data_IF_151815205126
#
_entry.id   IF_151815205126
#
_cell.length_a   1.000
_cell.length_b   1.000
_cell.length_c   1.000
_cell.angle_alpha   90.00
_cell.angle_beta   90.00
_cell.angle_gamma   90.00
#
_symmetry.space_group_name_H-M   'P 1'
#
loop_
_entity.id
_entity.type
_entity.pdbx_description
1 polymer ?
#
# COMPACT_ATOMS: atom_id res chain seq x y z
N UNK A 1 15.47 11.31 12.25
CA UNK A 1 16.85 10.80 11.25
C UNK A 1 16.00 10.75 9.69
N UNK A 2 16.66 11.24 8.77
CA UNK A 2 16.34 10.54 7.14
C UNK A 2 15.94 9.45 6.90
N UNK A 3 14.79 9.10 6.26
CA UNK A 3 14.83 7.85 5.74
C UNK A 3 15.23 7.50 4.89
N UNK A 4 16.04 5.87 4.98
CA UNK A 4 16.51 5.42 3.46
C UNK A 4 15.95 5.26 2.97
N UNK A 5 16.43 4.84 1.41
CA UNK A 5 15.76 4.63 0.36
C UNK A 5 15.89 2.96 0.24
N UNK A 6 15.41 1.90 0.19
CA UNK A 6 15.43 1.12 -0.42
C UNK A 6 15.78 0.77 -1.76
N UNK A 7 16.98 0.68 -2.49
CA UNK A 7 17.38 0.77 -3.90
C UNK A 7 16.81 -0.32 -5.17
N UNK A 8 16.26 -1.80 -4.47
CA UNK A 8 15.89 -2.76 -4.94
C UNK A 8 14.50 -2.55 -5.08
N UNK A 9 13.42 -1.92 -3.77
CA UNK A 9 12.25 -1.79 -4.16
C UNK A 9 11.93 -0.74 -4.75
N UNK A 10 13.14 0.47 -5.15
CA UNK A 10 12.61 1.52 -6.06
C UNK A 10 13.08 0.96 -7.55
N UNK A 11 13.70 -0.03 -7.85
CA UNK A 11 14.08 0.00 -9.00
C UNK A 11 13.07 -0.78 -9.67
N UNK A 12 11.93 -1.92 -8.64
CA UNK A 12 11.35 -3.32 -8.83
C UNK A 12 9.53 -1.67 -9.43
N UNK A 13 9.62 -0.61 -8.70
CA UNK A 13 8.49 -0.42 -8.83
C UNK A 13 8.64 0.74 -10.52
N UNK A 14 9.80 1.51 -10.34
CA UNK A 14 10.36 2.39 -11.76
C UNK A 14 10.25 0.84 -12.98
N UNK A 15 11.13 0.12 -12.66
CA UNK A 15 10.76 -1.08 -14.01
C UNK A 15 9.93 -1.82 -14.27
N UNK A 16 9.52 -2.43 -13.28
CA UNK A 16 8.44 -3.51 -13.65
C UNK A 16 7.02 -2.89 -13.81
N UNK A 17 6.47 -2.05 -12.99
CA UNK A 17 5.28 -1.81 -12.63
C UNK A 17 5.17 -0.16 -13.00
N UNK A 18 6.36 0.41 -13.75
CA UNK A 18 6.02 1.68 -14.76
C UNK A 18 5.66 3.07 -13.45
N UNK A 19 6.10 2.83 -12.32
CA UNK A 19 5.10 3.98 -11.37
C UNK A 19 6.37 4.93 -10.81
N UNK A 20 6.12 6.44 -11.27
CA UNK A 20 6.92 7.15 -10.54
C UNK A 20 7.48 7.25 -9.70
N UNK A 21 8.18 8.06 -9.06
CA UNK A 21 8.71 8.23 -7.65
C UNK A 21 7.52 8.68 -7.04
N UNK A 22 6.91 9.68 -7.68
CA UNK A 22 5.90 10.36 -6.58
C UNK A 22 4.75 9.89 -6.24
N UNK A 23 4.62 8.25 -6.43
CA UNK A 23 3.96 7.23 -5.99
C UNK A 23 3.94 6.03 -5.74
N UNK A 24 5.14 6.18 -5.18
CA UNK A 24 5.86 4.76 -4.30
C UNK A 24 5.36 4.84 -3.01
N UNK A 25 4.52 3.96 -2.80
CA UNK A 25 3.76 4.07 -1.61
C UNK A 25 4.01 2.85 -0.84
N UNK A 26 4.95 2.57 0.11
CA UNK A 26 5.31 1.70 1.22
C UNK A 26 4.04 1.15 1.65
N UNK A 27 3.90 -0.82 1.47
CA UNK A 27 2.69 -1.53 1.59
C UNK A 27 3.18 -2.69 2.45
N UNK A 28 4.23 -2.75 2.68
CA UNK A 28 5.42 -4.55 3.22
C UNK A 28 6.86 -3.89 3.55
N UNK A 29 6.65 -4.53 4.54
CA UNK A 29 7.91 -4.69 5.33
C UNK A 29 8.42 -5.83 5.74
N UNK A 30 10.15 -5.85 5.69
CA UNK A 30 10.64 -6.84 6.19
C UNK A 30 10.33 -7.49 7.83
N UNK A 31 10.98 -6.46 8.59
CA UNK A 31 10.48 -6.44 10.04
C UNK A 31 10.58 -5.13 10.59
N UNK A 32 10.40 -4.49 12.02
CA UNK A 32 10.22 -3.56 12.54
C UNK A 32 11.29 -2.48 12.13
N UNK A 33 12.30 -3.11 12.11
CA UNK A 33 13.74 -2.27 12.05
C UNK A 33 13.72 -1.71 10.42
N UNK A 34 13.27 -2.31 9.07
CA UNK A 34 12.61 -2.02 7.68
C UNK A 34 11.77 -0.80 8.17
N UNK A 35 10.82 -1.06 8.94
CA UNK A 35 9.43 -0.04 9.08
C UNK A 35 10.16 1.48 9.64
N UNK A 36 10.89 1.27 10.63
CA UNK A 36 11.60 2.27 11.00
C UNK A 36 12.86 2.84 10.49
N UNK A 37 13.44 2.48 9.93
CA UNK A 37 14.43 2.95 8.51
C UNK A 37 14.15 3.32 7.39
N UNK A 38 12.83 2.96 6.88
CA UNK A 38 12.61 3.04 5.52
C UNK A 38 11.04 3.77 4.93
N UNK A 39 10.26 3.60 6.08
CA UNK A 39 8.79 4.20 6.54
C UNK A 39 8.66 5.47 7.36
N UNK A 40 8.99 5.09 8.35
CA UNK A 40 8.11 6.10 9.35
C UNK A 40 8.65 6.03 10.70
N UNK A 41 8.26 6.46 11.77
CA UNK A 41 8.32 6.56 13.36
C UNK A 41 7.40 5.43 13.67
N UNK A 42 7.91 4.44 14.27
CA UNK A 42 6.84 3.25 14.42
C UNK A 42 6.66 2.97 15.89
N UNK A 43 5.32 3.58 16.26
CA UNK A 43 4.84 3.70 17.78
C UNK A 43 4.11 2.29 17.96
N UNK A 44 4.55 0.85 18.95
CA UNK A 44 3.65 -0.29 19.30
C UNK A 44 2.47 0.02 19.70
N UNK A 45 1.41 -0.54 19.62
CA UNK A 45 0.13 -0.60 19.59
C UNK A 45 -0.21 -2.16 20.30
N UNK A 46 -0.30 -2.18 21.56
CA UNK A 46 -0.17 -3.50 22.69
C UNK A 46 0.50 -3.65 23.16
N UNK A 47 0.74 -4.51 24.57
CA UNK A 47 2.28 -5.33 24.88
C UNK A 47 2.87 -6.11 24.09
N UNK A 48 4.03 -6.35 23.96
CA UNK A 48 5.08 -7.44 23.32
C UNK A 48 4.74 -8.71 23.58
N UNK A 49 4.82 -9.87 22.20
CA UNK A 49 5.47 -9.57 21.00
C UNK A 49 4.72 -8.63 20.24
N UNK A 50 5.53 -7.18 20.11
CA UNK A 50 4.76 -6.38 19.37
C UNK A 50 4.32 -6.64 17.69
N UNK A 51 2.96 -6.57 17.46
CA UNK A 51 2.53 -7.01 16.14
C UNK A 51 1.87 -5.99 15.57
N UNK A 52 1.98 -4.92 16.01
CA UNK A 52 1.14 -4.15 15.73
C UNK A 52 2.47 -2.41 16.02
N UNK A 53 1.73 -1.26 14.79
CA UNK A 53 2.83 -0.27 14.67
C UNK A 53 1.65 0.79 14.35
N UNK A 54 1.55 2.02 14.61
CA UNK A 54 1.56 2.78 14.51
C UNK A 54 2.28 3.98 13.64
N UNK A 55 2.75 4.02 12.12
CA UNK A 55 3.63 4.36 11.50
C UNK A 55 3.37 5.57 11.50
N UNK A 56 4.33 6.91 11.57
CA UNK A 56 4.17 8.23 11.41
C UNK A 56 5.04 8.67 10.86
N UNK A 57 4.49 9.34 9.47
CA UNK A 57 5.38 9.26 8.05
C UNK A 57 6.18 10.83 8.14
N UNK A 58 7.14 11.14 8.03
CA UNK A 58 7.97 12.29 8.62
C UNK A 58 7.87 13.42 7.43
N UNK A 59 7.34 13.00 6.10
CA UNK A 59 6.93 14.24 5.34
C UNK A 59 5.45 13.34 3.98
N UNK A 60 4.86 14.13 3.75
CA UNK A 60 3.75 13.62 2.56
C UNK A 60 4.48 13.88 1.38
N UNK A 61 4.73 13.15 0.73
CA UNK A 61 4.94 13.01 -1.04
C UNK A 61 3.66 13.96 -1.85
N UNK A 62 4.85 15.31 -2.71
CA UNK A 62 3.81 15.85 -3.49
C UNK A 62 3.60 14.72 -4.93
N UNK A 63 2.43 14.32 -5.00
CA UNK A 63 2.07 13.49 -6.41
C UNK A 63 2.37 14.54 -7.32
N UNK A 64 2.17 14.34 -8.74
CA UNK A 64 2.60 15.29 -9.74
C UNK A 64 1.17 15.20 -10.38
N UNK A 65 0.61 16.29 -10.39
CA UNK A 65 -0.82 17.33 -10.40
C UNK A 65 -1.39 16.82 -12.26
N UNK A 66 -0.27 16.16 -12.63
CA UNK A 66 -0.41 15.92 -13.84
C UNK A 66 -0.78 14.23 -14.32
N UNK A 67 -0.28 13.55 -13.25
CA UNK A 67 -1.02 12.13 -13.27
C UNK A 67 -2.58 12.33 -12.35
N UNK A 68 -3.63 11.54 -13.28
CA UNK A 68 -5.01 11.21 -13.01
C UNK A 68 -5.05 10.68 -11.70
N UNK A 69 -4.11 9.65 -10.53
CA UNK A 69 -4.67 9.58 -9.47
C UNK A 69 -4.38 10.67 -8.43
N UNK A 70 -3.57 12.17 -8.74
CA UNK A 70 -3.77 13.22 -8.21
C UNK A 70 -5.46 13.94 -7.55
N UNK A 71 -6.24 13.24 -8.46
CA UNK A 71 -7.28 14.06 -8.83
C UNK A 71 -8.39 12.64 -8.01
N UNK A 72 -7.90 11.86 -7.49
CA UNK A 72 -8.65 10.76 -7.21
C UNK A 72 -9.47 11.12 -5.80
N UNK A 73 -10.66 11.01 -5.34
CA UNK A 73 -11.13 11.59 -4.17
C UNK A 73 -10.86 10.90 -3.08
N UNK A 74 -10.15 9.53 -2.68
CA UNK A 74 -9.47 9.27 -2.16
C UNK A 74 -8.02 9.20 -1.77
N UNK A 75 -7.19 10.13 -2.61
CA UNK A 75 -6.12 9.67 -2.90
C UNK A 75 -5.11 10.09 -1.34
N UNK A 76 -5.62 10.90 -0.58
CA UNK A 76 -4.82 11.38 0.59
C UNK A 76 -4.93 10.18 1.39
N UNK A 77 -5.06 8.69 1.25
CA UNK A 77 -4.42 7.31 1.53
C UNK A 77 -3.69 6.97 1.51
N UNK A 78 -3.37 7.24 0.11
CA UNK A 78 -1.75 6.86 -0.66
C UNK A 78 -0.57 7.36 0.86
N UNK A 79 -0.32 8.72 1.11
CA UNK A 79 0.25 8.96 1.74
C UNK A 79 -0.22 9.70 3.34
N UNK A 80 -0.88 9.16 3.62
CA UNK A 80 -1.67 9.80 4.70
C UNK A 80 -0.30 9.32 5.96
N UNK A 81 -0.45 10.64 6.32
CA UNK A 81 0.44 10.88 7.73
C UNK A 81 0.55 9.74 8.90
N UNK A 82 -0.24 8.74 9.13
CA UNK A 82 -0.80 8.24 10.31
C UNK A 82 -1.17 6.83 9.63
N UNK A 83 -0.47 5.93 9.98
CA UNK A 83 -0.22 4.52 9.30
C UNK A 83 -0.21 3.62 10.27
N UNK A 84 -1.61 2.62 9.84
CA UNK A 84 -1.49 1.08 11.14
C UNK A 84 -0.80 0.09 10.32
N UNK A 85 0.43 -0.17 10.69
CA UNK A 85 0.96 -1.34 10.24
C UNK A 85 1.25 -2.78 10.84
N UNK A 86 0.95 -3.93 10.43
CA UNK A 86 0.50 -5.36 11.39
C UNK A 86 1.24 -6.18 10.90
N UNK A 87 1.50 -7.13 11.83
CA UNK A 87 1.92 -8.28 11.53
C UNK A 87 1.39 -9.24 10.63
N UNK A 88 1.82 -9.81 9.47
CA UNK A 88 0.60 -10.47 8.72
C UNK A 88 0.48 -11.94 9.32
N UNK A 89 0.89 -12.55 10.55
CA UNK A 89 -0.14 -13.19 11.18
C UNK A 89 -1.27 -12.89 12.57
N UNK A 90 -1.21 -11.13 12.82
CA UNK A 90 -2.02 -10.91 13.87
C UNK A 90 -3.33 -10.85 13.47
N UNK A 91 -3.96 -11.22 14.41
CA UNK A 91 -5.55 -11.26 13.99
C UNK A 91 -6.06 -10.15 14.75
N UNK A 92 -5.70 -9.55 15.56
CA UNK A 92 -5.96 -7.93 16.27
C UNK A 92 -5.86 -6.77 15.95
N UNK A 93 -6.01 -6.88 14.65
CA UNK A 93 -5.82 -5.73 13.69
C UNK A 93 -6.85 -4.83 13.78
N UNK A 94 -8.00 -5.09 13.80
CA UNK A 94 -9.14 -4.07 14.19
C UNK A 94 -9.49 -3.60 15.56
N UNK A 95 -8.72 -4.10 16.49
CA UNK A 95 -8.37 -3.78 18.08
C UNK A 95 -7.63 -2.90 17.78
N UNK A 96 -6.40 -3.08 17.19
CA UNK A 96 -4.76 -2.07 17.16
C UNK A 96 -5.42 -0.97 16.40
N UNK A 97 -6.53 -1.08 15.06
CA UNK A 97 -6.95 -0.13 14.31
C UNK A 97 -7.96 1.18 15.41
N UNK A 98 -8.97 0.97 15.91
CA UNK A 98 -9.32 1.69 17.04
C UNK A 98 -8.94 2.24 17.80
N UNK A 99 -7.54 1.54 18.64
CA UNK A 99 -6.64 1.66 19.59
C UNK A 99 -5.76 3.16 18.55
N UNK A 100 -5.40 3.12 17.77
CA UNK A 100 -4.76 3.70 16.95
C UNK A 100 -5.33 5.60 16.42
N UNK A 101 -6.44 5.10 16.10
CA UNK A 101 -7.38 5.61 15.67
C UNK A 101 -9.04 5.72 16.23
N UNK A 102 -9.08 6.18 17.37
CA UNK A 102 -9.55 6.11 18.62
C UNK A 102 -11.05 7.14 18.29
N UNK A 103 -10.97 8.26 17.23
CA UNK A 103 -11.92 9.32 16.88
C UNK A 103 -12.90 8.37 15.64
N UNK A 104 -12.14 7.83 14.92
CA UNK A 104 -12.63 7.70 13.66
C UNK A 104 -13.82 6.25 13.83
N UNK A 105 -15.34 6.90 13.25
CA UNK A 105 -15.95 5.10 12.94
C UNK A 105 -15.45 4.33 11.58
N UNK A 106 -15.25 3.29 12.29
CA UNK A 106 -14.77 2.62 10.95
C UNK A 106 -16.38 1.51 10.87
N UNK A 107 -17.62 1.55 11.20
CA UNK A 107 -18.79 0.75 11.30
C UNK A 107 -18.98 0.93 9.92
N UNK A 108 -19.61 -0.26 9.12
CA UNK A 108 -19.24 -0.66 7.89
C UNK A 108 -18.56 -0.41 6.78
N UNK A 109 -17.34 -0.03 7.31
CA UNK A 109 -15.89 -0.18 6.65
C UNK A 109 -15.16 -1.37 7.08
N UNK A 110 -14.73 -2.08 5.84
CA UNK A 110 -13.44 -2.75 5.96
C UNK A 110 -11.92 -2.41 6.22
N UNK A 111 -11.30 -3.25 7.01
CA UNK A 111 -9.51 -2.97 7.40
C UNK A 111 -9.29 -4.01 6.31
N UNK A 112 -8.58 -3.70 5.07
CA UNK A 112 -7.62 -4.59 4.42
C UNK A 112 -6.47 -4.37 4.30
N UNK A 113 -5.60 -5.54 4.51
CA UNK A 113 -4.20 -5.49 4.00
C UNK A 113 -3.71 -5.42 2.93
N UNK A 114 -3.21 -3.94 2.80
CA UNK A 114 -2.84 -3.60 1.19
C UNK A 114 -2.06 -4.39 -0.14
N UNK A 115 -1.18 -5.41 0.66
CA UNK A 115 -0.47 -6.64 0.73
C UNK A 115 -1.37 -7.92 0.93
N UNK A 116 -1.56 -8.72 0.10
CA UNK A 116 -2.27 -10.17 0.74
C UNK A 116 -1.11 -10.46 1.83
N UNK A 117 -1.65 -11.48 2.94
CA UNK A 117 -0.61 -11.68 3.47
C UNK A 117 -0.01 -12.94 3.45
N UNK A 118 -0.43 -14.12 2.56
CA UNK A 118 0.09 -15.05 1.92
C UNK A 118 1.03 -14.39 0.95
N UNK A 119 1.21 -13.70 0.14
CA UNK A 119 1.57 -12.87 -0.93
C UNK A 119 3.12 -12.37 -0.04
N UNK A 120 2.39 -11.75 0.66
CA UNK A 120 3.76 -10.96 2.09
C UNK A 120 4.53 -12.45 2.44
N UNK A 121 4.49 -13.23 3.59
CA UNK A 121 4.91 -14.42 3.56
C UNK A 121 5.48 -15.10 2.47
N UNK A 122 5.18 -15.52 1.32
CA UNK A 122 5.95 -15.63 0.47
C UNK A 122 6.90 -14.65 -0.06
N UNK A 123 6.91 -13.51 0.01
CA UNK A 123 7.89 -12.71 -0.32
C UNK A 123 8.68 -12.07 0.74
N UNK A 124 8.57 -12.54 1.92
CA UNK A 124 9.71 -12.85 3.51
C UNK A 124 9.21 -11.29 3.86
N UNK A 125 7.86 -11.08 3.55
CA UNK A 125 7.37 -9.43 4.53
C UNK A 125 6.66 -10.18 5.81
N UNK A 126 7.25 -9.82 6.91
CA UNK A 126 6.32 -9.40 8.30
C UNK A 126 5.13 -9.19 8.75
N UNK A 127 5.30 -7.67 8.08
CA UNK A 127 4.46 -6.54 7.59
C UNK A 127 3.83 -6.29 7.20
N UNK A 128 2.68 -5.67 7.24
CA UNK A 128 1.61 -5.34 5.79
C UNK A 128 1.24 -4.25 6.30
N UNK A 129 0.90 -2.91 5.83
CA UNK A 129 -0.03 -1.79 6.00
C UNK A 129 -1.46 -2.24 5.68
N UNK A 130 -2.48 -1.61 6.78
CA UNK A 130 -3.51 -1.46 6.73
C UNK A 130 -4.00 -0.57 6.27
N UNK A 131 -4.98 -0.10 5.22
CA UNK A 131 -5.94 -0.23 4.90
C UNK A 131 -7.67 0.09 5.29
N UNK A 132 -8.44 1.39 5.02
CA UNK A 132 -9.78 0.97 4.72
C UNK A 132 -9.92 1.18 3.50
N UNK A 133 -10.74 0.22 3.16
CA UNK A 133 -12.13 -0.05 1.75
C UNK A 133 -13.58 -0.19 2.07
N UNK A 134 -13.95 0.06 0.94
CA UNK A 134 -15.42 -0.47 1.35
C UNK A 134 -16.11 -1.77 1.26
N UNK A 135 -17.09 -2.20 1.54
CA UNK A 135 -17.50 -3.72 1.62
C UNK A 135 -17.21 -3.99 -0.07
N UNK A 136 -17.76 -3.24 -1.06
CA UNK A 136 -18.26 -3.33 -2.14
C UNK A 136 -16.79 -3.81 -3.20
N UNK A 137 -16.02 -3.39 -2.75
CA UNK A 137 -14.29 -3.63 -3.05
C UNK A 137 -13.62 -5.15 -2.42
N UNK A 138 -13.57 -5.09 -1.54
CA UNK A 138 -12.97 -6.56 -0.66
C UNK A 138 -13.40 -8.20 -1.45
N UNK A 139 -14.51 -7.77 -2.56
CA UNK A 139 -14.77 -9.05 -3.08
C UNK A 139 -13.82 -9.24 -4.02
N UNK A 140 -13.35 -8.12 -5.05
CA UNK A 140 -12.61 -8.35 -5.96
C UNK A 140 -10.97 -8.85 -6.01
N UNK A 141 -10.48 -7.96 -4.34
CA UNK A 141 -9.39 -8.58 -4.27
C UNK A 141 -9.00 -9.94 -4.23
N UNK A 142 -10.42 -10.56 -3.94
CA UNK A 142 -9.76 -12.22 -3.35
C UNK A 142 -9.64 -12.99 -4.98
N UNK A 143 -9.62 -11.98 -5.87
CA UNK A 143 -9.63 -12.79 -7.40
C UNK A 143 -8.01 -12.56 -7.83
N UNK A 144 -7.42 -11.56 -7.75
CA UNK A 144 -5.96 -10.68 -7.52
C UNK A 144 -5.16 -11.62 -6.48
N UNK A 145 -5.91 -11.97 -5.36
CA UNK A 145 -5.05 -12.72 -4.29
C UNK A 145 -5.08 -14.39 -4.48
N UNK A 146 -5.74 -15.01 -5.29
CA UNK A 146 -5.36 -16.47 -5.67
C UNK A 146 -4.19 -16.05 -7.10
N UNK A 147 -4.33 -15.03 -7.93
CA UNK A 147 -3.45 -15.15 -8.92
C UNK A 147 -2.08 -14.44 -8.50
N UNK A 148 -2.08 -14.02 -7.82
CA UNK A 148 -0.80 -13.37 -6.82
C UNK A 148 -0.14 -14.20 -5.55
N UNK A 149 -0.84 -14.94 -5.25
CA UNK A 149 -0.17 -16.63 -4.71
C UNK A 149 0.34 -17.21 -5.53
N UNK A 150 -0.69 -17.48 -7.05
CA UNK A 150 -0.11 -18.61 -8.09
C UNK A 150 1.09 -17.99 -8.80
N UNK A 151 1.59 -16.57 -8.91
CA UNK A 151 2.82 -16.13 -9.30
C UNK A 151 3.97 -15.92 -8.95
N UNK A 152 3.58 -15.71 -7.75
CA UNK A 152 4.62 -15.67 -6.36
C UNK A 152 5.32 -17.52 -5.98
N UNK A 153 4.49 -18.22 -6.28
CA UNK A 153 4.81 -19.83 -5.97
C UNK A 153 5.38 -20.06 -6.63
N UNK A 154 5.35 -19.92 -7.88
CA UNK A 154 6.01 -20.42 -9.04
C UNK A 154 7.35 -20.61 -8.66
N UNK A 155 8.22 -21.52 -9.30
CA UNK A 155 9.50 -21.57 -9.37
C UNK A 155 10.71 -20.28 -9.82
N UNK A 156 10.28 -19.97 -11.00
CA UNK A 156 10.25 -18.60 -11.72
C UNK A 156 10.23 -17.47 -10.61
N UNK A 157 9.59 -17.33 -9.92
CA UNK A 157 9.42 -16.08 -9.02
C UNK A 157 10.54 -16.13 -7.56
N UNK A 158 10.74 -17.53 -7.56
CA UNK A 158 11.98 -17.63 -6.51
C UNK A 158 13.24 -17.76 -7.04
N UNK A 159 13.48 -17.95 -8.42
CA UNK A 159 14.91 -17.76 -8.98
C UNK A 159 15.17 -16.76 -9.27
N UNK A 160 13.92 -15.60 -9.52
CA UNK A 160 14.73 -14.14 -9.86
C UNK A 160 14.85 -13.11 -8.50
N UNK A 161 14.88 -14.19 -7.49
CA UNK A 161 15.01 -13.43 -6.20
C UNK A 161 16.61 -13.47 -5.46
N UNK A 162 17.46 -13.78 -6.71
CA UNK A 162 18.76 -14.21 -6.23
C UNK A 162 19.90 -12.99 -5.66
N UNK A 163 19.25 -11.68 -5.50
CA UNK A 163 20.80 -11.03 -5.13
C UNK A 163 20.62 -10.38 -3.59
N UNK A 164 19.10 -9.94 -3.07
CA UNK A 164 18.87 -9.43 -1.86
C UNK A 164 17.65 -9.14 -2.05
N UNK A 165 16.45 -10.06 -0.90
CA UNK A 165 14.69 -9.35 -1.23
C UNK A 165 15.02 -7.83 -0.78
N UNK A 166 14.36 -7.41 -1.38
CA UNK A 166 14.02 -6.02 -0.92
C UNK A 166 13.87 -5.71 0.64
N UNK A 167 14.09 -4.75 1.64
CA UNK A 167 13.44 -4.97 2.92
C UNK A 167 11.76 -4.00 3.09
N UNK A 168 11.61 -3.28 2.10
CA UNK A 168 10.34 -3.16 1.95
C UNK A 168 9.48 -3.22 0.26
N UNK A 169 8.27 -3.24 -0.04
CA UNK A 169 7.82 -3.38 -1.05
C UNK A 169 7.14 -1.80 -1.23
N UNK A 170 6.97 -1.14 -2.38
CA UNK A 170 5.82 -0.01 -2.91
C UNK A 170 4.72 -0.91 -3.53
N UNK A 171 3.44 -0.39 -3.36
CA UNK A 171 2.10 -0.73 -4.22
C UNK A 171 2.62 -1.11 -5.29
N UNK A 172 1.98 -2.31 -5.92
CA UNK A 172 1.59 -2.23 -7.42
C UNK A 172 0.52 -1.34 -8.09
N UNK A 173 0.05 -1.26 -9.17
CA UNK A 173 -0.86 -1.02 -9.66
C UNK A 173 -2.55 -1.21 -8.75
N UNK A 174 -2.23 -2.59 -8.95
CA UNK A 174 -3.95 -2.94 -8.25
C UNK A 174 -3.79 -3.24 -6.84
N UNK A 175 -2.50 -3.09 -5.50
CA UNK A 175 -2.53 -2.26 -4.38
C UNK A 175 -2.68 -0.77 -4.29
N UNK A 176 -2.14 -0.17 -5.38
CA UNK A 176 -3.23 1.55 -5.47
C UNK A 176 -4.26 1.06 -5.64
N UNK A 177 -5.37 0.76 -6.43
CA UNK A 177 -6.38 0.83 -6.67
C UNK A 177 -6.89 -0.02 -5.58
N UNK A 178 -7.01 -1.07 -4.87
CA UNK A 178 -7.51 -1.51 -3.67
C UNK A 178 -7.49 -0.27 -2.55
N UNK A 179 -6.14 0.55 -2.35
CA UNK A 179 -5.85 1.84 -1.10
C UNK A 179 -6.94 2.80 -1.52
N UNK A 180 -7.01 3.22 -3.16
CA UNK A 180 -8.24 4.22 -3.56
C UNK A 180 -9.76 3.50 -3.72
N UNK A 181 -10.15 2.52 -2.98
CA UNK A 181 -11.18 2.22 -2.89
C UNK A 181 -11.45 1.80 -4.73
N UNK A 182 -11.27 1.33 -5.08
CA UNK A 182 -11.59 1.76 -6.53
C UNK A 182 -11.89 0.19 -6.93
N UNK A 183 -12.92 0.35 -7.90
CA UNK A 183 -13.84 -1.34 -7.96
C UNK A 183 -12.41 -2.39 -9.28
N UNK A 184 -12.59 -3.22 -8.73
CA UNK A 184 -11.22 -3.58 -10.10
C UNK A 184 -12.51 -4.65 -10.96
N UNK A 185 -12.83 -4.20 -12.30
CA UNK A 185 -13.42 -5.08 -13.04
C UNK A 185 -12.93 -6.87 -13.33
N UNK A 186 -14.28 -7.71 -13.73
CA UNK A 186 -13.73 -9.15 -13.46
C UNK A 186 -13.13 -9.78 -13.91
N UNK A 187 -11.83 -8.97 -14.86
CA UNK A 187 -10.77 -9.89 -15.38
C UNK A 187 -9.53 -9.05 -15.17
N UNK A 188 -7.78 -9.61 -15.69
CA UNK A 188 -6.67 -9.38 -15.01
C UNK A 188 -6.37 -8.35 -16.07
N UNK A 189 -6.95 -8.41 -17.16
CA UNK A 189 -6.50 -6.79 -18.19
C UNK A 189 -7.15 -5.61 -17.85
N UNK A 190 -8.67 -5.95 -17.48
CA UNK A 190 -9.30 -4.73 -17.76
C UNK A 190 -8.94 -3.84 -15.84
N UNK A 191 -8.34 -4.74 -15.01
CA UNK A 191 -7.46 -4.28 -13.94
C UNK A 191 -6.28 -3.34 -14.29
N UNK A 192 -5.60 -3.65 -15.00
CA UNK A 192 -4.44 -3.73 -15.52
C UNK A 192 -4.52 -2.48 -16.12
N UNK A 193 -5.29 -1.97 -17.39
CA UNK A 193 -5.85 -0.78 -17.86
C UNK A 193 -6.17 0.05 -17.09
N UNK A 194 -7.11 -0.25 -16.35
CA UNK A 194 -7.44 0.82 -15.57
C UNK A 194 -6.65 1.35 -13.98
N UNK A 195 -5.60 0.64 -14.05
CA UNK A 195 -4.53 1.01 -13.26
C UNK A 195 -3.67 1.76 -13.68
N UNK A 196 -3.13 1.37 -15.38
CA UNK A 196 -2.05 2.28 -15.81
C UNK A 196 -3.16 3.56 -16.02
N UNK A 197 -4.15 3.81 -16.55
CA UNK A 197 -4.87 5.37 -16.55
C UNK A 197 -4.32 6.40 -15.79
N UNK A 198 -4.35 5.68 -14.31
CA UNK A 198 -4.41 6.43 -13.20
C UNK A 198 -2.53 7.50 -12.95
N UNK A 199 -1.66 6.45 -13.75
CA UNK A 199 -0.29 7.07 -13.46
C UNK A 199 0.57 6.96 -14.64
N UNK A 200 -0.44 7.16 -16.00
CA UNK A 200 0.11 8.24 -17.07
C UNK A 200 -0.39 9.22 -17.35
N UNK A 201 0.57 9.85 -17.54
CA UNK A 201 0.53 11.79 -17.39
C UNK A 201 -0.55 12.31 -18.71
N UNK A 202 -1.42 13.34 -17.94
CA UNK A 202 -2.68 13.41 -19.28
C UNK A 202 -1.53 14.63 -20.13
N UNK A 203 -1.97 14.18 -21.62
CA UNK A 203 -1.43 14.56 -22.29
C UNK A 203 -1.91 16.34 -22.95
N UNK A 204 -2.74 16.88 -22.14
CA UNK A 204 -3.49 18.12 -21.85
C UNK A 204 -3.76 18.41 -20.26
N UNK A 205 -2.97 19.33 -19.65
CA UNK A 205 -3.00 19.45 -18.74
C UNK A 205 -4.47 20.30 -18.09
N UNK A 206 -5.58 19.87 -18.01
CA UNK A 206 -7.15 20.16 -17.26
C UNK A 206 -6.80 19.76 -15.82
N UNK A 207 -6.37 21.01 -15.01
CA UNK A 207 -6.02 20.75 -13.73
C UNK A 207 -7.15 20.36 -12.88
N UNK A 208 -6.85 19.35 -12.18
CA UNK A 208 -7.95 19.00 -11.21
C UNK A 208 -8.88 20.08 -10.66
N UNK A 209 -10.42 20.02 -10.53
CA UNK A 209 -11.05 20.89 -10.34
C UNK A 209 -11.95 20.17 -9.17
N UNK A 210 -10.92 19.72 -8.12
CA UNK A 210 -11.67 19.50 -6.58
C UNK A 210 -10.78 20.23 -5.53
N UNK A 211 -11.31 21.58 -5.22
CA UNK A 211 -11.42 22.52 -4.17
C UNK A 211 -11.90 21.43 -3.11
N UNK A 212 -11.15 20.50 -2.29
CA UNK A 212 -12.02 20.00 -0.77
C UNK A 212 -10.59 20.21 0.38
N UNK A 213 -11.75 21.14 0.98
CA UNK A 213 -10.99 21.81 2.21
C UNK A 213 -10.20 21.22 3.17
N UNK A 214 -8.85 21.58 3.76
CA UNK A 214 -8.40 21.22 4.70
C UNK A 214 -9.18 20.74 5.75
N UNK A 215 -9.33 19.75 6.42
CA UNK A 215 -9.89 19.09 7.76
C UNK A 215 -8.69 18.84 8.75
N UNK A 216 -8.34 19.98 9.67
CA UNK A 216 -7.61 19.94 10.99
C UNK A 216 -7.88 18.73 11.58
#
# INVERSE_FOLDING_TARGET
MPLLVDEAARQIAITRWGLPECIHVPIAAADETAIRAYIGEAQPIGGPPYRAFLVIIPHSTVIDPLLPISCHPNVGVLFARRQLWVNISYDGYRSAYRKAFSGENIDGRILSHAMNRRTAALKGFDFVRVTLASRANNSSSSFSEKWGVELHSSERAKAIRGVRPPYIQYADLSDLMLMLDMRIGGGIMDAVNEGQKLVEPRTNAVGCNNAVRSAD
#
